data_IF_655542993385
#
_entry.id   IF_655542993385
#
_cell.length_a   1.000
_cell.length_b   1.000
_cell.length_c   1.000
_cell.angle_alpha   90.00
_cell.angle_beta   90.00
_cell.angle_gamma   90.00
#
_symmetry.space_group_name_H-M   'P 1'
#
loop_
_entity.id
_entity.type
_entity.pdbx_description
1 polymer ?
#
# COMPACT_ATOMS: atom_id res chain seq x y z
N UNK A 1 -0.55 -3.58 4.94
CA UNK A 1 0.10 -3.20 3.26
C UNK A 1 1.71 -2.79 2.92
N UNK A 2 2.16 -2.72 2.08
CA UNK A 2 3.74 -2.60 1.44
C UNK A 2 3.59 -1.02 1.07
N UNK A 3 2.34 -0.95 -0.28
CA UNK A 3 2.52 0.08 -0.90
C UNK A 3 2.11 1.08 -0.27
N UNK A 4 2.56 2.22 -0.32
CA UNK A 4 1.77 3.71 -0.14
C UNK A 4 2.10 4.43 -1.89
N UNK A 5 0.86 4.90 -2.04
CA UNK A 5 0.89 6.02 -3.00
C UNK A 5 -0.03 5.32 -4.15
N UNK A 6 -0.35 6.07 -5.06
CA UNK A 6 -1.57 5.76 -5.79
C UNK A 6 -1.41 4.30 -6.98
N UNK A 7 -0.83 4.59 -7.64
CA UNK A 7 -1.54 3.00 -8.36
C UNK A 7 -0.74 1.95 -7.87
N UNK A 8 0.10 2.17 -6.86
CA UNK A 8 1.01 0.92 -5.95
C UNK A 8 0.46 0.33 -5.60
N UNK A 9 -0.84 0.90 -4.53
CA UNK A 9 -1.72 0.93 -3.62
C UNK A 9 -2.89 -0.08 -4.12
N UNK A 10 -3.09 0.39 -5.62
CA UNK A 10 -4.24 0.05 -6.28
C UNK A 10 -4.24 -1.68 -7.20
N UNK A 11 -2.56 -1.45 -7.29
CA UNK A 11 -1.86 -3.18 -7.69
C UNK A 11 -1.95 -3.67 -6.34
N UNK A 12 -1.69 -3.51 -5.25
CA UNK A 12 -1.74 -4.23 -4.13
C UNK A 12 -3.31 -4.93 -3.69
N UNK A 13 -3.98 -4.03 -3.34
CA UNK A 13 -5.57 -3.96 -3.62
C UNK A 13 -6.38 -5.03 -4.36
N UNK A 14 -5.34 -4.96 -5.82
CA UNK A 14 -5.50 -6.15 -7.07
C UNK A 14 -5.02 -7.44 -6.31
N UNK A 15 -4.28 -7.65 -5.98
CA UNK A 15 -3.14 -8.33 -5.59
C UNK A 15 -4.14 -9.32 -4.36
N UNK A 16 -4.33 -8.12 -3.30
CA UNK A 16 -5.47 -8.84 -2.26
C UNK A 16 -6.58 -9.49 -2.45
N UNK A 17 -7.26 -8.90 -3.59
CA UNK A 17 -8.66 -9.06 -3.68
C UNK A 17 -8.77 -10.28 -4.55
N UNK A 18 -7.66 -11.00 -5.29
CA UNK A 18 -7.47 -12.05 -5.94
C UNK A 18 -6.68 -13.07 -4.63
N UNK A 19 -6.75 -13.00 -3.31
CA UNK A 19 -6.18 -13.83 -2.58
C UNK A 19 -4.49 -13.86 -2.35
N UNK A 20 -4.19 -13.03 -3.15
CA UNK A 20 -2.24 -13.03 -3.15
C UNK A 20 -1.44 -11.72 -2.59
N UNK A 21 -2.42 -10.77 -1.87
CA UNK A 21 -2.05 -9.49 -1.05
C UNK A 21 -1.27 -10.26 0.70
N UNK A 22 -0.72 -9.21 0.68
CA UNK A 22 0.16 -9.12 2.44
C UNK A 22 -1.35 -9.93 2.82
N UNK A 23 -0.43 -10.23 3.96
CA UNK A 23 -1.80 -11.11 5.11
C UNK A 23 -1.96 -10.25 6.13
N UNK A 24 -1.07 -9.13 6.52
CA UNK A 24 -2.02 -8.17 7.39
C UNK A 24 -2.56 -7.22 6.75
N UNK A 25 -2.48 -6.76 5.34
CA UNK A 25 -3.75 -6.39 4.57
C UNK A 25 -5.29 -6.92 4.84
N UNK A 26 -4.67 -8.13 3.85
CA UNK A 26 -5.67 -8.99 3.77
C UNK A 26 -6.51 -9.28 4.88
N UNK A 27 -5.60 -9.77 6.13
CA UNK A 27 -6.74 -10.11 7.34
C UNK A 27 -7.60 -8.29 8.13
N UNK A 28 -6.83 -7.62 8.00
CA UNK A 28 -7.39 -5.59 8.15
C UNK A 28 -8.74 -5.85 7.50
N UNK A 29 -8.35 -6.06 6.41
CA UNK A 29 -9.85 -5.77 4.87
C UNK A 29 -10.60 -6.90 5.44
N UNK A 30 -10.36 -7.93 5.62
CA UNK A 30 -11.38 -8.90 6.03
C UNK A 30 -12.45 -8.52 7.54
N UNK A 31 -11.72 -8.17 8.50
CA UNK A 31 -12.07 -7.82 9.67
C UNK A 31 -13.07 -6.53 9.39
N UNK A 32 -12.20 -5.92 9.01
CA UNK A 32 -13.47 -4.40 8.60
C UNK A 32 -14.43 -4.53 7.77
N UNK A 33 -14.56 -5.81 6.73
CA UNK A 33 -15.71 -5.52 6.18
C UNK A 33 -16.53 -6.82 6.50
N UNK A 34 -16.32 -7.70 7.74
CA UNK A 34 -17.40 -8.16 8.45
C UNK A 34 -17.59 -7.84 9.58
N UNK A 35 -16.76 -6.53 9.97
CA UNK A 35 -17.89 -5.77 10.77
C UNK A 35 -18.80 -4.46 10.40
N UNK A 36 -18.63 -4.83 9.12
CA UNK A 36 -19.88 -3.92 8.47
C UNK A 36 -21.14 -5.11 7.98
N UNK A 37 -20.82 -5.65 8.32
CA UNK A 37 -21.69 -7.13 8.09
C UNK A 37 -22.57 -7.34 9.07
N UNK A 38 -21.87 -6.98 10.24
CA UNK A 38 -22.48 -7.38 11.94
C UNK A 38 -23.83 -6.08 12.15
N UNK A 39 -22.95 -5.07 11.48
CA UNK A 39 -23.39 -3.24 11.81
C UNK A 39 -24.71 -3.58 10.86
N UNK A 40 -24.95 -4.01 9.75
CA UNK A 40 -25.76 -4.44 8.72
C UNK A 40 -26.58 -5.30 9.67
N UNK A 41 -26.49 -5.56 10.50
CA UNK A 41 -27.56 -7.50 10.75
C UNK A 41 -27.49 -8.24 9.94
N UNK A 42 -26.64 -8.27 8.80
CA UNK A 42 -26.42 -9.29 8.00
C UNK A 42 -26.39 -10.65 8.72
N UNK A 43 -24.81 -10.42 9.16
CA UNK A 43 -24.39 -11.94 9.79
C UNK A 43 -23.61 -11.50 11.09
N UNK A 44 -22.89 -12.31 11.80
CA UNK A 44 -22.29 -12.21 12.85
C UNK A 44 -21.19 -13.02 13.53
N UNK A 45 -20.25 -12.14 13.88
CA UNK A 45 -18.92 -13.04 14.51
C UNK A 45 -18.46 -14.10 13.72
N UNK A 46 -17.54 -14.54 13.74
CA UNK A 46 -17.03 -15.59 13.01
C UNK A 46 -17.48 -16.06 12.04
N UNK A 47 -19.35 -16.42 11.52
CA UNK A 47 -19.91 -16.39 10.73
C UNK A 47 -19.34 -14.91 9.38
N UNK A 48 -19.77 -14.10 10.08
CA UNK A 48 -19.24 -12.96 9.43
C UNK A 48 -17.68 -12.79 8.88
N UNK A 49 -17.10 -12.85 9.70
CA UNK A 49 -15.84 -12.64 9.17
C UNK A 49 -15.44 -14.39 7.76
N UNK A 50 -15.95 -15.60 7.63
CA UNK A 50 -15.88 -16.33 7.21
C UNK A 50 -16.39 -16.03 5.72
N UNK A 51 -17.50 -15.32 5.85
CA UNK A 51 -18.39 -14.83 4.83
C UNK A 51 -17.53 -14.01 3.74
N UNK A 52 -16.95 -12.92 4.88
CA UNK A 52 -16.00 -12.09 3.66
C UNK A 52 -15.17 -12.70 3.03
N UNK A 53 -14.11 -13.86 4.17
CA UNK A 53 -13.05 -14.54 3.31
C UNK A 53 -13.27 -15.11 2.55
N UNK A 54 -14.40 -16.13 2.34
CA UNK A 54 -14.58 -16.80 1.21
C UNK A 54 -14.83 -16.05 -0.32
N UNK A 55 -15.16 -14.70 -0.07
CA UNK A 55 -15.84 -13.68 -1.06
C UNK A 55 -14.00 -13.52 -1.98
N UNK A 56 -13.24 -13.52 -0.91
CA UNK A 56 -11.64 -13.61 -2.09
C UNK A 56 -11.33 -14.74 -2.53
N UNK A 57 -11.75 -15.56 -1.43
CA UNK A 57 -11.15 -17.07 -2.60
C UNK A 57 -11.95 -17.71 -3.49
N UNK A 58 -13.10 -17.21 -3.74
CA UNK A 58 -13.95 -17.54 -4.94
C UNK A 58 -13.69 -16.71 -5.99
N UNK A 59 -13.43 -15.43 -5.98
CA UNK A 59 -12.87 -14.51 -6.66
C UNK A 59 -14.10 -13.36 -6.88
N UNK A 60 -15.27 -13.95 -6.31
CA UNK A 60 -16.54 -12.82 -6.27
C UNK A 60 -16.10 -11.01 -5.56
N UNK A 61 -15.39 -11.35 -4.84
CA UNK A 61 -14.43 -9.80 -4.47
C UNK A 61 -13.78 -8.93 -5.42
N UNK A 62 -12.98 -9.87 -6.48
CA UNK A 62 -12.40 -9.17 -7.19
C UNK A 62 -13.60 -9.16 -8.50
N UNK A 63 -14.57 -9.68 -8.57
CA UNK A 63 -15.60 -9.39 -9.65
C UNK A 63 -16.32 -8.13 -9.15
N UNK A 64 -16.43 -8.37 -8.01
CA UNK A 64 -17.29 -6.76 -7.40
C UNK A 64 -16.85 -5.63 -7.65
N UNK A 65 -14.90 -5.57 -7.23
CA UNK A 65 -14.37 -4.70 -7.20
C UNK A 65 -14.21 -4.26 -9.56
N UNK A 66 -14.02 -4.61 -9.88
CA UNK A 66 -14.38 -4.44 -11.81
C UNK A 66 -15.42 -4.06 -11.85
N UNK A 67 -16.58 -4.61 -11.13
CA UNK A 67 -18.20 -3.65 -11.73
C UNK A 67 -18.09 -2.46 -10.97
N UNK A 68 -17.50 -2.32 -9.76
CA UNK A 68 -17.19 -0.73 -9.13
C UNK A 68 -16.77 0.09 -10.35
N UNK A 69 -15.75 -0.19 -10.74
CA UNK A 69 -14.42 0.50 -11.56
C UNK A 69 -15.47 0.77 -12.48
N UNK A 70 -15.67 -0.43 -13.48
CA UNK A 70 -16.66 0.10 -14.47
C UNK A 70 -17.94 0.88 -14.47
N UNK A 71 -18.46 0.98 -13.25
CA UNK A 71 -19.82 1.63 -12.63
C UNK A 71 -18.68 2.99 -13.00
N UNK A 72 -17.80 3.68 -12.30
CA UNK A 72 -17.25 4.95 -12.09
C UNK A 72 -16.60 5.14 -13.68
N UNK A 73 -16.68 4.86 -14.57
CA UNK A 73 -16.45 4.78 -15.88
C UNK A 73 -14.44 4.64 -15.91
N UNK A 74 -14.35 3.68 -15.03
CA UNK A 74 -12.72 3.50 -14.98
C UNK A 74 -12.24 2.45 -15.94
N UNK A 75 -11.21 2.25 -16.52
CA UNK A 75 -10.45 1.18 -17.65
C UNK A 75 -10.18 0.06 -16.67
N UNK A 76 -10.70 -0.78 -16.55
CA UNK A 76 -10.88 -2.38 -15.85
C UNK A 76 -9.90 -3.15 -16.47
N UNK A 77 -9.12 -2.80 -17.48
CA UNK A 77 -7.83 -3.87 -17.93
C UNK A 77 -6.59 -3.35 -17.47
N UNK A 78 -6.40 -2.50 -16.59
CA UNK A 78 -5.22 -2.02 -15.25
C UNK A 78 -5.81 -2.59 -14.14
N UNK A 79 -6.87 -2.76 -14.01
CA UNK A 79 -6.58 -4.34 -12.33
C UNK A 79 -7.08 -5.38 -13.34
N UNK A 80 -7.47 -5.96 -14.69
CA UNK A 80 -7.18 -7.52 -14.93
C UNK A 80 -5.75 -7.47 -15.11
N UNK A 81 -4.93 -6.26 -15.49
CA UNK A 81 -3.52 -6.87 -15.63
C UNK A 81 -2.68 -5.39 -14.81
N UNK A 82 -2.49 -5.38 -13.74
CA UNK A 82 -1.67 -4.75 -12.91
C UNK A 82 -0.02 -4.21 -13.73
N UNK A 83 0.41 -5.21 -14.37
CA UNK A 83 1.68 -5.18 -15.36
C UNK A 83 0.92 -3.65 -16.08
N UNK A 84 0.24 -3.53 -16.74
CA UNK A 84 0.03 -2.37 -18.02
C UNK A 84 -0.04 -1.23 -17.16
N UNK A 85 0.27 -0.93 -15.41
CA UNK A 85 -0.05 0.58 -14.76
C UNK A 85 1.91 1.09 -15.64
N UNK A 86 1.56 2.41 -16.02
CA UNK A 86 2.49 2.82 -16.74
C UNK A 86 3.45 3.01 -15.26
N UNK A 87 5.24 2.86 -14.97
CA UNK A 87 5.82 2.90 -14.11
C UNK A 87 6.15 4.20 -13.63
N UNK A 88 6.81 4.55 -12.65
CA UNK A 88 7.35 5.75 -12.29
C UNK A 88 8.87 6.16 -13.11
N UNK A 89 9.31 6.88 -13.47
CA UNK A 89 10.80 7.39 -14.29
C UNK A 89 11.50 6.46 -13.90
N UNK A 90 11.76 7.25 -12.00
CA UNK A 90 13.01 6.60 -11.51
C UNK A 90 12.30 5.68 -10.32
N UNK A 91 13.22 4.78 -9.70
CA UNK A 91 13.16 4.11 -8.57
C UNK A 91 14.70 4.53 -7.63
N UNK A 92 14.61 4.56 -6.70
CA UNK A 92 15.63 4.30 -6.00
C UNK A 92 15.52 3.52 -4.47
N UNK A 93 16.29 2.88 -3.88
CA UNK A 93 16.15 2.00 -2.42
C UNK A 93 16.48 2.74 -1.40
N UNK A 94 16.01 3.03 -0.49
CA UNK A 94 16.21 3.48 0.37
C UNK A 94 16.89 2.64 1.60
N UNK A 95 18.32 2.82 2.15
CA UNK A 95 19.04 1.51 2.95
C UNK A 95 18.88 1.99 4.30
N UNK A 96 19.10 1.17 4.97
CA UNK A 96 19.47 0.87 6.62
C UNK A 96 20.40 1.87 7.04
N UNK A 97 20.63 3.23 7.91
CA UNK A 97 21.76 2.94 8.37
C UNK A 97 22.38 2.72 9.33
N UNK A 98 21.42 1.99 10.19
CA UNK A 98 21.69 0.93 11.15
C UNK A 98 21.64 -0.27 11.22
N UNK A 99 21.60 -1.23 12.53
CA UNK A 99 20.99 -2.34 12.59
C UNK A 99 20.12 -2.76 13.74
N UNK A 100 19.38 -3.52 13.71
CA UNK A 100 18.10 -3.84 14.79
C UNK A 100 17.28 -3.85 14.46
N UNK A 101 16.54 -4.43 15.63
CA UNK A 101 14.81 -5.06 15.17
C UNK A 101 13.51 -3.25 14.58
N UNK A 102 13.20 -3.06 13.90
CA UNK A 102 12.39 -2.26 13.52
C UNK A 102 11.08 -2.51 14.84
N UNK A 103 10.94 -1.52 15.87
CA UNK A 103 10.33 -1.06 16.87
C UNK A 103 8.48 -0.52 16.17
N UNK A 104 8.61 0.52 15.53
CA UNK A 104 7.68 0.89 15.10
C UNK A 104 8.10 2.09 13.73
N UNK A 105 6.50 2.56 13.50
CA UNK A 105 6.76 3.34 12.02
C UNK A 105 5.74 4.18 12.23
N UNK A 106 6.16 5.38 12.20
CA UNK A 106 5.55 6.79 12.23
C UNK A 106 4.91 6.91 10.61
N UNK A 107 3.63 6.42 10.69
CA UNK A 107 2.88 6.38 9.82
C UNK A 107 2.22 8.14 8.70
N UNK A 108 2.39 8.97 9.88
CA UNK A 108 2.32 10.25 9.53
C UNK A 108 3.61 10.52 8.46
N UNK A 109 4.88 10.33 8.83
CA UNK A 109 6.23 10.65 8.17
C UNK A 109 5.89 9.49 7.02
N UNK A 110 5.50 8.53 7.08
CA UNK A 110 5.30 7.18 5.73
C UNK A 110 4.28 8.30 4.57
N UNK A 111 3.40 8.94 4.74
CA UNK A 111 2.34 9.66 4.23
C UNK A 111 3.11 11.29 3.76
N UNK A 112 3.70 11.51 4.56
CA UNK A 112 4.82 12.80 4.00
C UNK A 112 5.76 12.46 3.21
N UNK A 113 6.15 11.65 3.50
CA UNK A 113 7.61 10.81 2.31
C UNK A 113 7.09 10.65 1.07
N UNK A 114 5.88 10.24 0.94
CA UNK A 114 5.30 10.21 -0.24
C UNK A 114 4.75 11.00 -1.02
N UNK A 115 4.25 12.21 -0.47
CA UNK A 115 3.76 13.32 -0.93
C UNK A 115 5.46 14.06 -1.31
N UNK A 116 6.09 14.03 -0.77
CA UNK A 116 7.78 14.64 -1.46
C UNK A 116 8.05 14.11 -2.56
N UNK A 117 8.04 12.93 -2.73
CA UNK A 117 7.95 11.77 -3.81
C UNK A 117 7.07 12.58 -4.91
N UNK A 118 5.93 13.13 -4.84
CA UNK A 118 4.90 13.13 -5.81
C UNK A 118 3.54 12.81 -5.65
N UNK A 119 3.46 11.44 -5.20
CA UNK A 119 2.28 10.97 -5.02
C UNK A 119 0.57 11.56 -4.40
N UNK A 120 0.77 12.66 -3.51
CA UNK A 120 0.08 13.62 -2.85
C UNK A 120 0.56 14.79 -3.57
N UNK A 121 -0.51 15.97 -2.86
CA UNK A 121 -0.35 17.46 -2.82
C UNK A 121 0.17 18.15 -1.48
N UNK A 122 1.00 18.82 -1.46
CA UNK A 122 1.57 19.74 -0.71
C UNK A 122 0.59 21.23 -0.65
N UNK A 123 0.76 21.40 -1.84
CA UNK A 123 -0.45 22.82 -2.02
C UNK A 123 -2.30 22.04 -2.84
N UNK A 124 -3.19 22.66 -2.60
CA UNK A 124 -4.11 22.93 -3.13
C UNK A 124 -4.03 23.33 -4.62
N UNK A 125 -3.75 22.49 -5.80
CA UNK A 125 -4.38 22.31 -7.27
C UNK A 125 -2.50 21.95 -7.69
N UNK A 126 -1.66 21.24 -6.67
CA UNK A 126 -0.50 20.89 -6.93
C UNK A 126 -0.79 19.78 -8.09
N UNK A 127 -0.22 19.09 -8.89
CA UNK A 127 -0.17 18.03 -9.77
C UNK A 127 -0.13 16.78 -9.14
N UNK A 128 -0.54 15.61 -9.39
CA UNK A 128 -0.48 14.55 -8.21
C UNK A 128 -0.04 13.50 -9.32
N UNK A 129 1.42 12.60 -9.53
CA UNK A 129 1.86 11.53 -9.53
C UNK A 129 1.17 10.55 -9.08
N UNK A 130 0.54 9.84 -10.54
CA UNK A 130 -0.37 8.65 -10.31
C UNK A 130 0.95 7.56 -9.87
N UNK A 131 1.92 7.47 -10.15
CA UNK A 131 2.80 6.21 -10.42
C UNK A 131 4.10 6.41 -9.16
N UNK A 132 4.41 7.47 -8.48
CA UNK A 132 5.33 7.86 -7.55
C UNK A 132 4.47 7.41 -5.95
N UNK A 133 5.56 6.88 -5.06
CA UNK A 133 4.90 6.40 -4.11
C UNK A 133 6.30 5.46 -3.33
N UNK A 134 5.81 4.70 -2.58
CA UNK A 134 6.78 3.76 -1.81
C UNK A 134 6.20 2.69 -1.39
N UNK A 135 6.90 1.59 -1.94
CA UNK A 135 7.19 0.29 -1.20
C UNK A 135 8.20 -0.40 -0.56
N UNK A 136 7.51 -0.41 0.86
CA UNK A 136 7.95 -0.81 2.16
C UNK A 136 8.44 -2.42 2.00
N UNK A 137 9.95 -2.51 2.31
CA UNK A 137 10.34 -4.34 1.83
C UNK A 137 10.36 -4.12 3.71
N UNK A 138 10.48 -3.66 4.55
CA UNK A 138 10.56 -4.18 6.35
C UNK A 138 9.51 -3.03 6.88
N UNK A 139 9.20 -3.89 8.20
CA UNK A 139 8.32 -3.45 8.89
C UNK A 139 8.28 -3.79 10.41
N UNK A 140 7.36 -3.17 11.08
CA UNK A 140 7.84 -3.51 12.73
C UNK A 140 7.64 -4.66 12.91
N UNK A 141 8.67 -5.39 13.83
CA UNK A 141 9.30 -7.02 13.98
C UNK A 141 10.13 -7.61 12.92
N UNK A 142 10.36 -6.55 12.27
CA UNK A 142 11.38 -7.68 11.11
C UNK A 142 12.94 -6.50 11.83
N UNK A 143 13.76 -7.92 11.62
CA UNK A 143 15.40 -7.96 11.98
C UNK A 143 15.76 -7.03 10.75
N UNK A 144 16.59 -6.02 10.75
CA UNK A 144 17.47 -5.33 9.66
C UNK A 144 18.71 -5.28 10.15
N UNK A 145 19.77 -5.31 8.79
CA UNK A 145 20.93 -5.25 8.97
C UNK A 145 21.27 -3.50 8.32
N UNK A 146 22.71 -3.21 8.57
CA UNK A 146 22.86 -1.81 8.11
C UNK A 146 23.23 -2.39 6.52
N UNK A 147 22.65 -0.96 5.69
CA UNK A 147 22.53 -1.15 4.46
C UNK A 147 21.58 -1.87 4.02
N UNK A 148 20.81 -2.57 4.61
CA UNK A 148 19.29 -3.52 4.24
C UNK A 148 18.92 -2.57 3.39
N UNK A 149 17.74 -2.64 2.74
CA UNK A 149 16.47 -1.75 1.70
C UNK A 149 15.52 -1.79 2.80
N UNK A 150 15.49 -0.98 3.10
CA UNK A 150 13.71 -0.98 3.43
C UNK A 150 12.82 -0.18 3.10
N UNK A 151 13.00 0.36 2.12
CA UNK A 151 11.67 0.43 1.10
C UNK A 151 12.12 0.69 -0.74
N UNK A 152 11.29 0.85 -1.04
CA UNK A 152 11.59 1.26 -2.51
C UNK A 152 11.03 2.77 -3.13
N UNK A 153 11.47 3.80 -3.22
CA UNK A 153 10.87 5.14 -4.06
C UNK A 153 10.45 5.24 -5.43
N UNK A 154 9.70 5.52 -5.69
CA UNK A 154 9.25 5.70 -6.76
C UNK A 154 8.73 7.24 -7.28
N UNK A 155 8.94 7.89 -7.89
CA UNK A 155 9.49 9.06 -8.17
C UNK A 155 9.81 9.43 -9.92
N UNK A 156 9.33 10.63 -10.25
CA UNK A 156 9.44 11.36 -11.80
C UNK A 156 10.69 11.89 -12.02
N UNK A 157 11.24 11.80 -13.10
CA UNK A 157 12.88 12.23 -13.10
C UNK A 157 13.56 13.54 -12.03
N UNK A 158 11.98 14.66 -12.48
CA UNK A 158 12.51 15.69 -12.12
C UNK A 158 12.59 16.19 -10.93
N UNK A 159 12.30 15.10 -9.76
CA UNK A 159 11.78 14.90 -8.40
C UNK A 159 13.27 14.38 -7.70
N UNK A 160 13.95 15.25 -6.64
CA UNK A 160 14.80 14.96 -5.95
C UNK A 160 14.53 14.25 -4.73
N UNK A 161 14.73 12.80 -4.64
CA UNK A 161 14.12 12.06 -3.62
C UNK A 161 14.54 12.61 -2.12
N UNK A 162 15.89 13.24 -1.99
CA UNK A 162 16.28 13.77 -0.86
C UNK A 162 15.45 13.58 0.36
N UNK A 163 14.57 14.29 -0.14
CA UNK A 163 13.38 14.98 1.50
C UNK A 163 13.19 13.51 1.64
N UNK A 164 12.60 13.15 1.16
CA UNK A 164 11.58 11.56 1.07
C UNK A 164 12.65 10.56 1.76
N UNK A 165 13.51 10.76 1.43
CA UNK A 165 14.84 9.70 1.91
C UNK A 165 15.04 10.13 3.18
N UNK A 166 15.37 11.22 3.88
CA UNK A 166 15.61 11.79 5.42
C UNK A 166 13.86 11.61 6.04
N UNK A 167 12.56 11.56 5.53
CA UNK A 167 11.60 11.83 6.38
C UNK A 167 11.40 10.54 6.38
N UNK A 168 11.48 9.25 5.72
CA UNK A 168 10.93 8.21 5.73
C UNK A 168 12.34 6.96 6.22
N UNK A 169 13.74 7.73 6.39
CA UNK A 169 14.26 6.72 7.52
C UNK A 169 13.83 7.25 9.10
N UNK A 170 13.11 8.66 9.06
CA UNK A 170 12.90 9.41 10.81
C UNK A 170 11.71 8.39 11.20
N UNK A 171 10.68 7.96 10.23
CA UNK A 171 9.83 7.09 10.45
C UNK A 171 9.87 5.75 11.31
N UNK A 172 11.41 5.23 10.99
CA UNK A 172 11.71 3.77 11.34
C UNK A 172 11.97 4.22 12.95
N UNK A 173 11.53 3.54 13.48
CA UNK A 173 12.02 3.05 15.46
C UNK A 173 12.75 2.12 15.56
N UNK A 174 14.04 2.07 15.32
CA UNK A 174 14.87 1.04 15.99
C UNK A 174 14.96 0.66 17.54
N UNK A 175 15.31 -0.71 17.73
CA UNK A 175 15.78 -1.11 19.34
C UNK A 175 16.60 -2.33 18.87
N UNK A 176 17.35 -2.33 20.16
CA UNK A 176 17.66 -3.75 19.90
C UNK A 176 17.61 -5.02 20.32
#
# INVERSE_FOLDING_TARGET
GYAIGNSLEVIEACETLRGKGPIDLTEVSIRLAAGLLELSGFSKGEEAYERVKLQIQNGQAFAKWKEMVMAQGGDVSFIENPEKFPKADKTAPLLSDREGYILSMDTEKCGVASVELGAGRERKGDPIDPYAGILLRKKPGDLVRKGEILAELFFAEKVNPAAAEKTLLEAYRFGD
#
